data_IF_856233221685
#
_entry.id   IF_856233221685
#
_cell.length_a   1.000
_cell.length_b   1.000
_cell.length_c   1.000
_cell.angle_alpha   90.00
_cell.angle_beta   90.00
_cell.angle_gamma   90.00
#
_symmetry.space_group_name_H-M   'P 1'
#
loop_
_entity.id
_entity.type
_entity.pdbx_description
1 polymer ?
#
# COMPACT_ATOMS: atom_id res chain seq x y z
N UNK A 1 -51.69 -6.78 12.69
CA UNK A 1 -51.07 -5.66 13.49
C UNK A 1 -50.37 -5.75 14.43
N UNK A 2 -49.43 -6.28 15.07
CA UNK A 2 -49.27 -6.06 16.59
C UNK A 2 -47.40 -5.36 16.81
N UNK A 3 -47.27 -4.07 16.97
CA UNK A 3 -46.13 -3.37 17.24
C UNK A 3 -45.67 -3.92 18.17
N UNK A 4 -44.24 -4.54 18.64
CA UNK A 4 -43.92 -4.75 19.74
C UNK A 4 -42.35 -3.56 19.83
N UNK A 5 -42.67 -2.38 20.96
CA UNK A 5 -41.67 -1.63 21.17
C UNK A 5 -40.87 -2.08 22.05
N UNK A 6 -39.66 -1.43 22.21
CA UNK A 6 -38.54 -0.58 23.04
C UNK A 6 -37.58 -2.06 23.71
N UNK A 7 -36.42 -1.88 24.10
CA UNK A 7 -35.59 -0.50 24.27
C UNK A 7 -34.35 -0.42 23.99
N UNK A 8 -33.50 0.55 23.58
CA UNK A 8 -32.13 0.97 23.35
C UNK A 8 -31.45 1.03 24.98
N UNK A 9 -30.50 0.33 24.96
CA UNK A 9 -29.73 0.35 25.98
C UNK A 9 -27.99 1.00 25.62
N UNK A 10 -28.11 2.62 26.03
CA UNK A 10 -26.74 3.13 25.73
C UNK A 10 -26.01 2.89 26.85
N UNK A 11 -24.90 2.11 27.03
CA UNK A 11 -23.41 2.27 27.91
C UNK A 11 -22.49 2.72 27.41
N UNK A 12 -22.40 4.41 27.67
CA UNK A 12 -21.22 5.34 28.09
C UNK A 12 -20.15 5.05 29.33
N UNK A 13 -18.91 4.35 28.40
CA UNK A 13 -18.11 4.18 29.86
C UNK A 13 -16.65 4.95 29.44
N UNK A 14 -16.88 6.00 29.89
CA UNK A 14 -15.65 6.90 29.99
C UNK A 14 -14.37 6.18 30.60
N UNK A 15 -13.14 6.46 30.18
CA UNK A 15 -11.71 5.98 31.00
C UNK A 15 -10.65 6.42 30.32
N UNK A 16 -10.09 7.77 30.09
CA UNK A 16 -8.91 8.48 30.40
C UNK A 16 -7.99 8.13 31.44
N UNK A 17 -6.92 7.61 31.28
CA UNK A 17 -5.81 7.93 31.90
C UNK A 17 -4.38 8.15 31.91
N UNK A 18 -3.55 8.95 31.44
CA UNK A 18 -2.43 9.11 31.21
C UNK A 18 -1.75 9.21 32.70
N UNK A 19 -0.57 8.66 32.13
CA UNK A 19 0.47 8.70 33.02
C UNK A 19 1.99 8.70 32.03
N UNK A 20 2.42 10.05 32.26
CA UNK A 20 4.10 9.91 31.80
C UNK A 20 4.59 10.60 32.81
N UNK A 21 5.57 11.35 33.16
CA UNK A 21 7.55 10.38 32.46
C UNK A 21 8.47 9.98 33.61
N UNK A 22 9.10 9.56 32.81
CA UNK A 22 10.53 10.14 33.87
C UNK A 22 11.92 9.43 32.82
N UNK A 23 12.69 10.44 32.28
CA UNK A 23 14.04 10.27 31.97
C UNK A 23 14.84 10.71 32.85
N UNK A 24 16.37 10.13 33.13
CA UNK A 24 17.30 10.39 33.32
C UNK A 24 18.30 8.99 33.78
N UNK A 25 19.77 8.86 33.77
CA UNK A 25 20.57 9.95 33.82
C UNK A 25 22.27 9.08 32.83
N UNK A 26 23.31 9.84 32.84
CA UNK A 26 24.53 9.33 33.09
C UNK A 26 25.29 8.42 31.76
N UNK A 27 26.42 8.56 31.13
CA UNK A 27 27.30 9.33 31.52
C UNK A 27 29.00 9.66 30.77
N UNK A 28 29.72 10.33 30.89
CA UNK A 28 30.67 10.75 30.39
C UNK A 28 31.68 9.32 30.55
N UNK A 29 32.45 9.42 29.05
CA UNK A 29 34.51 9.50 29.09
C UNK A 29 34.76 9.30 28.47
N UNK A 30 35.81 10.31 28.35
CA UNK A 30 36.98 10.82 27.19
C UNK A 30 37.67 9.81 27.23
N UNK A 31 38.53 9.95 26.27
CA UNK A 31 39.91 9.85 25.84
C UNK A 31 40.64 7.77 25.64
N UNK A 32 41.51 7.43 24.57
CA UNK A 32 42.66 7.47 24.22
C UNK A 32 42.97 6.55 23.09
N UNK A 33 44.04 7.31 22.31
CA UNK A 33 44.56 7.08 21.22
C UNK A 33 45.25 5.25 21.52
N UNK A 34 45.35 4.44 20.93
CA UNK A 34 46.88 3.79 19.67
C UNK A 34 47.26 2.87 19.17
N UNK A 35 48.34 2.91 18.08
CA UNK A 35 48.33 2.27 16.49
C UNK A 35 48.92 0.79 16.92
N UNK A 36 48.62 0.51 15.55
CA UNK A 36 49.34 -1.00 15.10
C UNK A 36 49.90 -2.09 16.06
N UNK A 37 49.38 -3.33 15.46
CA UNK A 37 49.63 -4.12 13.93
C UNK A 37 49.39 -5.64 13.75
N UNK A 38 48.75 -5.70 12.80
CA UNK A 38 49.66 -7.19 11.70
C UNK A 38 49.34 -8.62 12.63
N UNK A 39 48.33 -9.48 11.71
CA UNK A 39 48.44 -10.74 11.08
C UNK A 39 48.10 -12.28 11.96
N UNK A 40 47.09 -13.11 11.69
CA UNK A 40 47.21 -14.38 11.12
C UNK A 40 46.79 -15.39 12.27
N UNK A 41 46.22 -15.96 12.23
CA UNK A 41 45.48 -17.43 12.04
C UNK A 41 44.30 -17.84 12.02
N UNK A 42 43.70 -18.18 11.10
CA UNK A 42 42.52 -19.52 10.75
C UNK A 42 41.65 -20.30 11.34
N UNK A 43 40.43 -20.51 10.62
CA UNK A 43 39.90 -21.09 11.16
C UNK A 43 38.66 -20.98 12.01
N UNK A 44 37.54 -20.52 12.07
CA UNK A 44 36.25 -20.73 12.18
C UNK A 44 35.20 -21.06 11.46
N UNK A 45 34.38 -21.93 11.08
CA UNK A 45 33.12 -22.72 10.10
C UNK A 45 31.70 -22.00 10.62
N UNK A 46 31.56 -20.52 9.81
CA UNK A 46 30.62 -19.90 10.02
C UNK A 46 29.82 -20.60 8.98
N UNK A 47 28.95 -21.60 9.17
CA UNK A 47 27.14 -21.39 8.60
C UNK A 47 26.70 -20.20 7.89
N UNK A 48 26.76 -20.31 6.84
CA UNK A 48 26.24 -19.07 6.05
C UNK A 48 24.98 -19.12 6.25
N UNK A 49 24.18 -18.90 7.33
CA UNK A 49 22.92 -18.31 7.30
C UNK A 49 23.00 -16.71 6.58
N UNK A 50 21.83 -17.67 5.63
CA UNK A 50 21.64 -16.27 4.73
C UNK A 50 20.80 -14.73 5.48
N UNK A 51 21.65 -13.87 6.20
CA UNK A 51 20.74 -13.44 6.93
C UNK A 51 20.27 -12.29 5.52
N UNK A 52 19.03 -11.92 6.51
CA UNK A 52 18.15 -11.37 4.97
C UNK A 52 18.62 -9.72 5.83
N UNK A 53 19.74 -9.77 4.79
CA UNK A 53 19.89 -7.40 4.63
C UNK A 53 18.52 -7.13 4.58
N UNK A 54 18.23 -7.00 5.63
CA UNK A 54 17.12 -5.26 6.03
C UNK A 54 17.43 -4.55 4.44
N UNK A 55 16.83 -4.51 3.26
CA UNK A 55 17.24 -3.64 2.50
C UNK A 55 16.74 -2.22 3.49
N UNK A 56 18.05 -1.61 3.62
CA UNK A 56 17.98 -0.04 3.39
C UNK A 56 17.19 0.85 2.54
N UNK A 57 17.02 0.38 1.63
CA UNK A 57 16.13 1.62 0.56
C UNK A 57 14.59 1.05 0.25
N UNK A 58 13.76 1.51 0.87
CA UNK A 58 12.39 1.20 0.83
C UNK A 58 12.03 1.27 -0.62
N UNK A 59 12.36 1.75 -1.54
CA UNK A 59 11.99 1.80 -3.32
C UNK A 59 12.41 0.19 -3.77
N UNK A 60 13.58 -0.20 -2.94
CA UNK A 60 13.82 -1.66 -3.43
C UNK A 60 12.67 -2.63 -2.37
N UNK A 61 13.07 -2.59 -1.70
CA UNK A 61 11.80 -2.88 -0.48
C UNK A 61 10.55 -3.01 -1.26
N UNK A 62 9.74 -2.32 -1.59
CA UNK A 62 8.27 -1.85 -2.33
C UNK A 62 8.53 -2.76 -3.49
N UNK A 63 9.45 -2.80 -4.49
CA UNK A 63 9.63 -2.99 -5.60
C UNK A 63 9.32 -4.66 -5.38
N UNK A 64 10.66 -5.40 -4.98
CA UNK A 64 10.73 -6.97 -3.78
C UNK A 64 9.31 -7.27 -3.47
N UNK A 65 8.70 -6.54 -2.92
CA UNK A 65 6.82 -7.22 -2.34
C UNK A 65 5.96 -7.29 -3.78
N UNK A 66 6.03 -6.10 -4.41
CA UNK A 66 5.04 -5.90 -5.83
C UNK A 66 5.32 -6.92 -6.42
N UNK A 67 6.89 -7.36 -6.73
CA UNK A 67 7.17 -8.52 -7.65
C UNK A 67 6.35 -10.24 -6.99
N UNK A 68 6.96 -10.18 -5.82
CA UNK A 68 6.43 -11.30 -5.52
C UNK A 68 4.97 -11.45 -5.06
N UNK A 69 4.21 -10.42 -4.76
CA UNK A 69 2.93 -10.12 -4.99
C UNK A 69 2.35 -11.00 -6.54
N UNK A 70 2.97 -9.88 -7.43
CA UNK A 70 2.65 -10.30 -9.00
C UNK A 70 3.15 -11.78 -9.36
N UNK A 71 4.04 -13.05 -8.76
CA UNK A 71 4.41 -13.80 -8.96
C UNK A 71 3.83 -15.06 -8.58
N UNK A 72 3.51 -14.64 -7.34
CA UNK A 72 2.69 -15.58 -6.28
C UNK A 72 1.01 -16.21 -6.80
N UNK A 73 1.25 -17.15 -6.62
CA UNK A 73 -0.41 -18.13 -6.68
C UNK A 73 -1.60 -17.01 -5.26
N UNK A 74 -2.27 -16.60 -5.93
CA UNK A 74 -2.83 -15.84 -4.96
C UNK A 74 -5.04 -16.46 -4.97
N UNK A 75 -5.35 -16.07 -3.56
CA UNK A 75 -6.56 -16.18 -3.78
C UNK A 75 -7.48 -15.72 -4.26
N UNK A 76 -8.11 -15.43 -4.88
CA UNK A 76 -8.80 -13.58 -5.62
C UNK A 76 -10.53 -13.61 -5.29
N UNK A 77 -10.83 -12.87 -5.11
CA UNK A 77 -12.35 -12.38 -4.65
C UNK A 77 -12.56 -11.75 -6.12
N UNK A 78 -13.71 -11.67 -6.82
CA UNK A 78 -14.33 -10.63 -8.22
C UNK A 78 -15.56 -10.25 -7.92
N UNK A 79 -15.27 -8.83 -8.04
CA UNK A 79 -16.78 -8.08 -8.20
C UNK A 79 -16.98 -7.54 -9.68
N UNK A 80 -18.30 -7.23 -9.84
CA UNK A 80 -18.52 -6.49 -10.85
C UNK A 80 -19.63 -5.75 -11.14
N UNK A 81 -19.58 -4.54 -11.08
CA UNK A 81 -21.11 -3.74 -11.23
C UNK A 81 -20.82 -2.70 -12.20
N UNK A 82 -22.47 -1.91 -12.58
CA UNK A 82 -22.13 -0.48 -13.30
C UNK A 82 -22.20 0.49 -12.36
N UNK A 83 -20.97 1.54 -12.55
CA UNK A 83 -20.96 2.67 -12.27
C UNK A 83 -21.69 3.56 -13.36
N UNK A 84 -20.89 4.49 -14.24
CA UNK A 84 -21.40 5.06 -15.73
C UNK A 84 -21.14 3.66 -16.75
N UNK A 85 -19.70 2.77 -16.81
CA UNK A 85 -19.53 1.95 -16.83
C UNK A 85 -19.64 0.57 -16.15
N UNK A 86 -19.25 -0.70 -17.12
CA UNK A 86 -18.62 -1.73 -16.61
C UNK A 86 -17.92 -1.65 -15.78
N UNK A 87 -17.56 -1.91 -14.54
CA UNK A 87 -16.51 -1.78 -13.45
C UNK A 87 -16.41 -3.06 -13.09
N UNK A 88 -15.01 -3.76 -13.12
CA UNK A 88 -14.52 -4.83 -12.38
C UNK A 88 -13.14 -4.40 -10.93
N UNK A 89 -13.54 -5.57 -10.08
CA UNK A 89 -12.31 -5.05 -8.46
C UNK A 89 -12.37 -6.47 -8.35
N UNK A 90 -10.97 -6.89 -8.27
CA UNK A 90 -10.41 -7.85 -8.05
C UNK A 90 -9.24 -7.53 -6.77
N UNK A 91 -9.91 -8.28 -5.49
CA UNK A 91 -8.81 -8.72 -4.80
C UNK A 91 -8.30 -9.87 -4.28
N UNK A 92 -7.30 -9.84 -4.21
CA UNK A 92 -6.13 -10.83 -4.04
C UNK A 92 -5.60 -11.22 -2.34
N UNK A 93 -5.33 -12.24 -2.47
CA UNK A 93 -5.26 -12.52 -1.14
C UNK A 93 -4.30 -13.11 -0.51
N UNK A 94 -3.20 -13.40 -0.01
CA UNK A 94 -2.54 -14.68 0.67
C UNK A 94 -1.96 -14.59 1.95
N UNK A 95 -2.25 -15.96 2.37
CA UNK A 95 -2.68 -16.33 3.53
C UNK A 95 -3.42 -15.58 4.29
N UNK A 96 -4.89 -14.88 3.65
CA UNK A 96 -5.95 -14.87 4.38
C UNK A 96 -5.86 -12.97 4.26
N UNK A 97 -4.43 -12.32 3.95
CA UNK A 97 -4.52 -10.74 3.59
C UNK A 97 -4.86 -10.52 2.54
N UNK A 98 -5.13 -9.51 2.47
CA UNK A 98 -4.88 -8.25 1.31
C UNK A 98 -3.93 -7.55 0.81
N UNK A 99 -3.12 -8.01 -0.58
CA UNK A 99 -2.20 -8.04 -0.74
C UNK A 99 -1.90 -7.17 -2.04
N UNK A 100 -2.87 -7.31 -2.66
CA UNK A 100 -3.21 -6.53 -4.11
C UNK A 100 -5.26 -6.26 -4.29
N UNK A 101 -5.60 -5.58 -4.58
CA UNK A 101 -6.63 -4.64 -5.24
C UNK A 101 -6.61 -3.88 -6.39
N UNK A 102 -7.19 -5.33 -7.58
CA UNK A 102 -7.18 -4.40 -8.94
C UNK A 102 -8.49 -3.81 -9.31
N UNK A 103 -9.00 -2.49 -10.06
CA UNK A 103 -10.04 -1.86 -10.44
C UNK A 103 -9.59 -1.57 -11.64
N UNK A 104 -10.61 -2.08 -12.58
CA UNK A 104 -10.57 -2.10 -14.15
C UNK A 104 -11.72 -1.12 -13.90
N UNK A 105 -11.54 0.34 -14.55
CA UNK A 105 -12.92 1.62 -14.72
C UNK A 105 -13.99 1.04 -16.13
N UNK A 106 -13.10 0.03 -16.66
CA UNK A 106 -13.82 0.22 -18.23
C UNK A 106 -13.14 1.33 -19.06
N UNK A 107 -14.24 1.27 -19.88
CA UNK A 107 -14.09 2.62 -20.97
C UNK A 107 -15.12 3.81 -21.01
N UNK A 108 -14.59 4.78 -19.93
CA UNK A 108 -15.52 5.45 -19.76
C UNK A 108 -15.41 6.74 -20.81
N UNK A 109 -16.43 6.99 -21.62
CA UNK A 109 -16.16 8.22 -22.86
C UNK A 109 -15.25 7.14 -23.53
N UNK A 110 -14.00 8.45 -24.07
CA UNK A 110 -13.10 8.05 -24.92
C UNK A 110 -11.61 7.39 -23.72
N UNK A 111 -12.04 6.90 -22.64
CA UNK A 111 -10.41 6.64 -21.67
C UNK A 111 -11.05 5.56 -21.38
N UNK A 112 -9.93 4.31 -21.07
CA UNK A 112 -9.87 4.00 -20.51
C UNK A 112 -9.22 3.60 -19.28
N UNK A 113 -9.14 3.28 -18.15
CA UNK A 113 -8.47 3.55 -16.56
C UNK A 113 -8.52 1.78 -16.65
N UNK A 114 -7.33 1.60 -15.46
CA UNK A 114 -6.97 0.85 -14.40
C UNK A 114 -6.05 1.41 -13.08
N UNK A 115 -6.66 0.88 -12.26
CA UNK A 115 -5.94 0.86 -10.99
C UNK A 115 -5.21 -0.41 -10.29
N UNK A 116 -3.94 -0.11 -9.65
CA UNK A 116 -3.66 -1.38 -9.03
C UNK A 116 -2.89 -1.03 -7.60
N UNK A 117 -3.35 -0.94 -6.36
CA UNK A 117 -3.23 -1.15 -5.20
C UNK A 117 -2.45 -2.50 -4.92
N UNK A 118 -1.46 -1.85 -4.25
CA UNK A 118 -0.46 -3.27 -3.32
C UNK A 118 -0.12 -2.72 -1.99
N UNK A 119 -0.25 -3.90 -0.99
CA UNK A 119 -0.79 -3.74 0.16
C UNK A 119 0.36 -4.41 0.87
N UNK A 120 1.12 -4.01 2.29
CA UNK A 120 1.67 -5.05 3.23
C UNK A 120 1.48 -4.94 4.13
N UNK A 121 1.21 -5.93 5.43
CA UNK A 121 0.22 -6.00 6.73
C UNK A 121 -0.69 -4.81 6.72
N UNK A 122 -1.60 -4.64 5.95
CA UNK A 122 -2.89 -3.86 5.51
C UNK A 122 -2.13 -2.16 5.14
N UNK A 123 -1.19 -1.68 5.53
CA UNK A 123 -0.54 -0.65 4.74
C UNK A 123 -0.69 -0.57 3.30
N UNK A 124 -0.91 0.52 2.31
CA UNK A 124 -0.41 0.85 0.82
C UNK A 124 0.68 0.91 0.83
N UNK A 125 1.56 0.11 -0.14
CA UNK A 125 3.28 0.25 -0.60
C UNK A 125 3.71 0.62 -1.81
N UNK A 126 2.52 0.68 -2.47
CA UNK A 126 2.01 0.53 -4.22
C UNK A 126 1.36 0.81 -4.45
N UNK A 127 1.38 2.20 -5.70
CA UNK A 127 0.04 2.15 -6.45
C UNK A 127 0.19 2.79 -7.51
N UNK A 128 -0.04 1.59 -8.99
CA UNK A 128 0.00 1.60 -10.17
C UNK A 128 -1.47 2.09 -11.11
N UNK A 129 -0.95 3.05 -11.76
CA UNK A 129 -2.11 3.19 -12.56
C UNK A 129 -1.70 3.71 -14.05
N UNK A 130 -2.33 3.53 -14.87
CA UNK A 130 -2.92 3.00 -16.78
C UNK A 130 -3.90 4.04 -16.65
N UNK A 131 -3.92 4.74 -18.04
CA UNK A 131 -4.64 5.10 -18.95
C UNK A 131 -4.34 5.42 -20.18
N UNK A 132 -5.70 5.06 -21.04
CA UNK A 132 -5.28 5.08 -22.30
C UNK A 132 -6.79 5.86 -23.00
N UNK A 133 -6.05 6.81 -23.80
CA UNK A 133 -7.47 7.22 -24.81
C UNK A 133 -7.18 8.78 -24.87
N UNK A 134 -7.82 9.27 -26.12
CA UNK A 134 -7.75 10.52 -26.58
C UNK A 134 -8.79 11.03 -27.60
N UNK A 135 -9.18 11.83 -28.15
CA UNK A 135 -10.08 12.10 -29.28
C UNK A 135 -9.86 10.93 -30.23
N UNK A 136 -11.05 10.81 -31.09
CA UNK A 136 -10.98 10.03 -32.11
C UNK A 136 -10.08 10.34 -33.84
N UNK A 137 -8.80 10.67 -33.55
CA UNK A 137 -8.18 10.64 -34.87
C UNK A 137 -6.54 9.55 -34.94
N UNK A 138 -6.31 9.91 -35.75
CA UNK A 138 -5.00 8.80 -35.59
C UNK A 138 -3.47 9.46 -34.90
N UNK A 139 -3.13 9.06 -34.18
CA UNK A 139 -1.77 9.16 -33.15
C UNK A 139 -2.64 10.21 -31.94
N UNK A 140 -3.74 10.38 -32.23
CA UNK A 140 -4.53 11.16 -30.42
C UNK A 140 -4.22 10.43 -29.32
N UNK A 141 -4.15 8.65 -29.46
CA UNK A 141 -4.83 8.25 -28.47
C UNK A 141 -3.34 8.53 -27.78
N UNK A 142 -3.49 8.67 -26.40
CA UNK A 142 -2.17 9.09 -25.03
C UNK A 142 -2.12 7.69 -24.21
N UNK A 143 -1.21 7.27 -23.72
CA UNK A 143 -1.02 6.01 -23.08
C UNK A 143 0.01 7.08 -22.02
N UNK A 144 -0.96 7.05 -20.76
CA UNK A 144 0.16 7.35 -19.37
C UNK A 144 0.38 6.01 -18.36
N UNK A 145 1.36 6.29 -17.58
CA UNK A 145 1.56 5.44 -16.67
C UNK A 145 1.90 5.77 -15.26
N UNK A 146 1.16 6.06 -13.98
CA UNK A 146 1.95 6.59 -12.94
C UNK A 146 2.05 5.28 -12.04
N UNK A 147 2.86 5.60 -11.10
CA UNK A 147 3.73 4.63 -10.41
C UNK A 147 3.97 5.52 -8.81
N UNK A 148 3.33 4.80 -7.79
CA UNK A 148 3.29 6.27 -6.31
C UNK A 148 4.42 4.74 -5.53
N UNK A 149 5.21 4.95 -5.06
CA UNK A 149 5.93 4.29 -4.04
C UNK A 149 5.66 5.15 -2.77
N UNK A 150 5.00 4.20 -1.80
CA UNK A 150 4.47 4.91 -0.45
C UNK A 150 5.00 4.12 0.88
N UNK A 151 5.66 5.46 1.44
CA UNK A 151 6.00 4.83 2.89
C UNK A 151 5.45 5.46 3.93
N UNK A 152 4.75 5.08 4.86
CA UNK A 152 3.86 5.42 5.82
C UNK A 152 2.91 6.85 5.39
N UNK A 153 2.29 6.37 4.32
CA UNK A 153 1.04 7.12 4.18
C UNK A 153 1.72 8.31 3.10
N UNK A 154 3.44 8.60 2.72
CA UNK A 154 3.66 9.72 2.02
C UNK A 154 4.26 8.95 0.89
N UNK A 155 3.97 9.13 -0.13
CA UNK A 155 4.63 9.06 -1.77
C UNK A 155 6.45 9.98 -1.56
N UNK A 156 7.55 8.37 -1.30
CA UNK A 156 8.30 8.68 -1.43
C UNK A 156 8.99 8.49 -2.81
N UNK A 157 8.37 8.43 -3.75
CA UNK A 157 8.82 8.48 -5.24
C UNK A 157 7.81 8.40 -6.02
N UNK A 158 7.61 9.51 -6.73
CA UNK A 158 6.57 9.58 -8.13
C UNK A 158 6.95 9.59 -9.60
N UNK A 159 6.44 8.34 -10.61
CA UNK A 159 6.99 8.22 -11.81
C UNK A 159 5.21 8.53 -12.97
N UNK A 160 5.58 9.57 -13.81
CA UNK A 160 4.85 9.50 -14.67
C UNK A 160 5.93 9.11 -16.42
N UNK A 161 5.12 7.78 -16.78
CA UNK A 161 6.38 7.00 -17.87
C UNK A 161 7.65 6.92 -17.39
N UNK A 162 7.55 6.37 -16.25
CA UNK A 162 9.08 6.00 -15.86
C UNK A 162 10.29 7.04 -15.38
N UNK A 163 9.54 8.72 -15.60
CA UNK A 163 10.26 9.60 -15.15
C UNK A 163 9.81 10.10 -13.96
N UNK A 164 10.97 10.49 -13.23
CA UNK A 164 10.33 11.59 -11.82
C UNK A 164 9.63 12.47 -11.82
N UNK A 165 8.46 12.57 -11.27
CA UNK A 165 8.01 13.90 -11.51
C UNK A 165 7.13 14.26 -9.90
N UNK A 166 6.38 15.66 -10.07
CA UNK A 166 5.93 15.27 -8.59
C UNK A 166 4.30 14.70 -8.81
N UNK A 167 3.91 14.08 -7.83
CA UNK A 167 3.40 13.50 -7.25
C UNK A 167 1.70 14.39 -7.81
N UNK A 168 0.93 13.56 -8.14
CA UNK A 168 -0.64 13.70 -8.00
C UNK A 168 -1.02 13.92 -6.86
N UNK A 169 -1.41 12.85 -5.97
CA UNK A 169 -1.57 12.27 -4.91
C UNK A 169 -0.48 11.85 -3.90
N UNK A 170 -0.11 12.88 -2.98
CA UNK A 170 1.34 12.79 -2.28
C UNK A 170 1.07 12.07 -0.96
N UNK A 171 0.23 11.84 -0.26
CA UNK A 171 -0.37 11.28 1.05
C UNK A 171 -2.13 10.67 0.90
N UNK A 172 -1.79 9.74 1.64
CA UNK A 172 -2.70 8.19 1.54
C UNK A 172 -3.40 8.31 3.18
N UNK A 173 -4.41 9.29 3.69
CA UNK A 173 -5.01 9.17 4.68
C UNK A 173 -6.00 7.55 4.40
N UNK A 174 -6.46 7.77 5.77
CA UNK A 174 -7.61 6.14 6.08
C UNK A 174 -9.08 6.72 5.25
N UNK A 175 -9.22 8.22 4.99
CA UNK A 175 -10.78 8.48 4.20
C UNK A 175 -10.12 8.42 2.55
N UNK A 176 -8.95 7.69 1.95
CA UNK A 176 -8.45 7.56 0.58
C UNK A 176 -9.34 6.48 0.22
N UNK A 177 -9.36 6.53 -1.51
CA UNK A 177 -10.22 5.69 -1.84
C UNK A 177 -9.45 4.10 -1.52
N UNK A 178 -8.34 4.08 -1.83
CA UNK A 178 -7.11 2.91 -1.38
C UNK A 178 -7.33 2.18 -0.33
N UNK A 179 -7.10 3.12 0.79
CA UNK A 179 -7.53 2.19 2.20
C UNK A 179 -8.96 1.83 2.58
N UNK A 180 -10.15 2.80 2.02
CA UNK A 180 -11.19 2.89 2.28
C UNK A 180 -11.70 1.01 1.53
N UNK A 181 -11.25 0.80 0.75
CA UNK A 181 -11.47 -0.52 -0.10
C UNK A 181 -10.98 -1.94 0.49
N UNK A 182 -9.90 -1.89 1.67
CA UNK A 182 -9.74 -2.51 2.26
C UNK A 182 -10.61 -3.56 3.48
N UNK A 183 -11.60 -2.09 3.87
CA UNK A 183 -12.58 -2.81 4.98
C UNK A 183 -13.45 -3.02 4.02
N UNK A 184 -13.86 -3.10 3.21
CA UNK A 184 -14.97 -3.44 2.31
C UNK A 184 -15.53 -4.82 1.81
N UNK A 185 -16.52 -5.71 2.15
CA UNK A 185 -16.52 -7.25 1.73
C UNK A 185 -17.24 -7.63 0.90
N UNK A 186 -18.46 -6.51 0.69
CA UNK A 186 -19.65 -6.70 -0.60
C UNK A 186 -19.63 -6.09 -1.89
N UNK A 187 -20.18 -6.06 -2.77
CA UNK A 187 -19.94 -5.55 -4.06
C UNK A 187 -20.58 -4.01 -3.77
N UNK A 188 -21.65 -4.08 -3.25
CA UNK A 188 -22.76 -2.71 -3.05
C UNK A 188 -21.40 -1.75 -2.38
N UNK A 189 -20.64 -2.18 -1.01
CA UNK A 189 -19.59 -1.49 -0.67
C UNK A 189 -18.55 -0.80 -1.21
N UNK A 190 -17.94 -1.93 -1.98
CA UNK A 190 -16.84 -1.12 -2.73
C UNK A 190 -17.67 -0.30 -3.89
N UNK A 191 -19.29 -0.37 -4.61
CA UNK A 191 -19.46 0.37 -5.40
C UNK A 191 -19.93 2.12 -4.84
N UNK A 192 -20.06 1.95 -3.82
CA UNK A 192 -20.20 3.07 -2.95
C UNK A 192 -18.93 3.73 -2.72
N UNK A 193 -17.79 3.26 -2.64
CA UNK A 193 -16.68 3.41 -2.86
C UNK A 193 -15.58 4.06 -3.69
N UNK A 194 -16.01 3.49 -5.18
CA UNK A 194 -15.89 3.71 -6.34
C UNK A 194 -16.59 4.46 -6.95
N UNK A 195 -17.89 4.81 -7.14
CA UNK A 195 -19.19 5.20 -7.93
C UNK A 195 -19.31 6.39 -7.15
N UNK A 196 -19.15 7.57 -7.67
CA UNK A 196 -19.05 8.91 -7.32
C UNK A 196 -19.67 10.05 -8.01
#
# INVERSE_FOLDING_TARGET
>A
MKKLLFPVLIFLLAGCSQNKPAKQQDDNSDTSSVVSTTDTSVSDIHTVTTDTVATTDPIAFIRKNVENINTSKLENKHFEFMCDEKMTVDYFYLNGEIVKISVDFGTVGDVYAKEDYYYKAGKLIFKYEFVEGGPACEGCIKKNEYRSYIKNNKVIKYLKDQKVTTCRTCEFSASSKENKLLKVTTAEEVKAVLCR
#
